data_IF_015229954485
#
_entry.id   IF_015229954485
#
_cell.length_a   1.000
_cell.length_b   1.000
_cell.length_c   1.000
_cell.angle_alpha   90.00
_cell.angle_beta   90.00
_cell.angle_gamma   90.00
#
_symmetry.space_group_name_H-M   'P 1'
#
loop_
_entity.id
_entity.type
_entity.pdbx_description
1 polymer ?
#
# COMPACT_ATOMS: atom_id res chain seq x y z
N UNK A 1 25.61 -2.43 -1.04
CA UNK A 1 24.94 -2.04 0.28
C UNK A 1 26.10 -2.43 1.49
N UNK A 2 25.84 -4.15 1.32
CA UNK A 2 26.27 -4.61 2.77
C UNK A 2 27.30 -4.45 2.71
N UNK A 3 28.61 -4.76 1.95
CA UNK A 3 29.86 -4.32 1.87
C UNK A 3 30.14 -3.29 1.90
N UNK A 4 29.91 -2.19 1.86
CA UNK A 4 29.94 -0.70 2.34
C UNK A 4 29.63 -0.86 3.96
N UNK A 5 28.61 -0.81 4.09
CA UNK A 5 28.04 -1.17 5.55
C UNK A 5 28.82 -1.75 6.86
N UNK A 6 29.31 -3.38 6.42
CA UNK A 6 30.12 -3.75 7.43
C UNK A 6 31.60 -3.53 7.48
N UNK A 7 31.89 -2.88 5.93
CA UNK A 7 33.29 -2.41 5.74
C UNK A 7 33.57 -0.90 6.25
N UNK A 8 32.32 -0.12 6.05
CA UNK A 8 32.84 1.05 7.26
C UNK A 8 32.54 1.09 8.44
N UNK A 9 31.85 -0.26 9.20
CA UNK A 9 31.25 -0.33 9.89
C UNK A 9 33.17 -0.95 11.06
N UNK A 10 33.34 -2.07 10.12
CA UNK A 10 34.74 -2.85 10.69
C UNK A 10 35.54 -1.56 10.45
N UNK A 11 35.81 -0.69 9.85
CA UNK A 11 36.92 0.70 10.08
C UNK A 11 36.48 1.17 11.22
N UNK A 12 35.39 1.55 11.39
CA UNK A 12 35.30 2.57 12.95
C UNK A 12 35.28 1.75 14.38
N UNK A 13 34.89 0.34 14.01
CA UNK A 13 35.31 -0.55 15.36
C UNK A 13 37.12 -0.93 15.13
N UNK A 14 37.75 -1.02 14.57
CA UNK A 14 39.44 -1.19 14.24
C UNK A 14 40.07 0.41 15.00
N UNK A 15 39.05 1.50 14.61
CA UNK A 15 40.02 3.03 15.25
C UNK A 15 39.22 2.73 16.75
N UNK A 16 38.25 2.46 16.73
CA UNK A 16 37.77 2.73 18.50
C UNK A 16 38.27 1.66 18.87
N UNK A 17 38.83 0.44 18.76
CA UNK A 17 39.09 -0.04 19.63
C UNK A 17 37.48 -1.31 20.09
N UNK A 18 36.48 -1.41 19.71
CA UNK A 18 34.96 -1.90 19.81
C UNK A 18 34.99 -3.39 19.08
N UNK A 19 34.15 -3.59 19.78
CA UNK A 19 33.63 -4.65 18.63
C UNK A 19 32.44 -4.55 18.05
N UNK A 20 32.56 -5.10 16.42
CA UNK A 20 31.48 -4.75 15.80
C UNK A 20 30.09 -5.02 16.04
N UNK A 21 29.78 -6.05 16.98
CA UNK A 21 28.61 -6.05 17.90
C UNK A 21 27.81 -5.12 19.02
N UNK A 22 28.86 -4.25 19.15
CA UNK A 22 28.24 -3.21 20.17
C UNK A 22 28.20 -1.80 19.28
N UNK A 23 28.48 -1.84 17.79
CA UNK A 23 28.04 -0.96 17.04
C UNK A 23 26.57 -1.19 17.01
N UNK A 24 26.27 0.41 16.56
CA UNK A 24 24.58 0.22 16.60
C UNK A 24 24.50 -0.03 15.12
N UNK A 25 24.15 -1.76 14.33
CA UNK A 25 23.86 -1.54 12.93
C UNK A 25 22.76 -1.55 12.63
N UNK A 26 21.76 -1.15 13.11
CA UNK A 26 20.15 -1.08 12.65
C UNK A 26 19.53 0.32 12.65
N UNK A 27 18.45 0.01 11.89
CA UNK A 27 17.70 1.73 12.04
C UNK A 27 18.21 2.59 11.44
N UNK A 28 17.87 3.83 11.50
CA UNK A 28 17.95 5.29 11.67
C UNK A 28 19.17 5.46 11.55
N UNK A 29 19.70 4.86 12.75
CA UNK A 29 20.66 5.08 13.84
C UNK A 29 22.44 4.81 12.91
N UNK A 30 22.29 3.51 12.04
CA UNK A 30 23.03 3.32 11.19
C UNK A 30 23.59 4.34 10.37
N UNK A 31 22.47 4.66 9.65
CA UNK A 31 22.84 5.65 8.52
C UNK A 31 23.34 7.51 9.46
N UNK A 32 22.49 7.52 10.63
CA UNK A 32 22.58 9.01 10.50
C UNK A 32 23.19 9.24 12.16
N UNK A 33 24.31 8.15 12.82
CA UNK A 33 25.24 7.79 13.89
C UNK A 33 26.16 7.75 12.91
N UNK A 34 26.22 6.39 13.34
CA UNK A 34 27.61 5.43 12.57
C UNK A 34 28.18 5.82 11.62
N UNK A 35 27.39 6.12 10.52
CA UNK A 35 27.89 6.47 9.12
C UNK A 35 28.90 7.88 9.58
N UNK A 36 28.29 8.76 9.88
CA UNK A 36 28.75 10.53 10.43
C UNK A 36 30.21 10.51 11.12
N UNK A 37 29.96 9.49 12.10
CA UNK A 37 30.62 9.30 13.27
C UNK A 37 32.25 8.55 12.26
N UNK A 38 31.63 7.57 11.27
CA UNK A 38 33.48 6.44 10.53
C UNK A 38 33.80 7.49 9.51
N UNK A 39 32.85 8.64 8.80
CA UNK A 39 33.18 10.07 7.86
C UNK A 39 34.15 10.95 8.47
N UNK A 40 33.89 10.84 9.76
CA UNK A 40 34.45 12.20 10.25
C UNK A 40 35.82 11.76 10.87
N UNK A 41 36.11 10.09 11.42
CA UNK A 41 37.54 9.88 11.63
C UNK A 41 38.36 9.83 10.69
N UNK A 42 37.50 8.95 8.94
CA UNK A 42 38.32 8.75 8.09
C UNK A 42 39.03 10.57 7.26
N UNK A 43 40.24 10.07 6.90
CA UNK A 43 41.19 11.23 5.60
C UNK A 43 39.82 11.94 4.81
N UNK A 44 40.14 12.86 4.38
CA UNK A 44 38.98 12.89 2.95
C UNK A 44 37.75 12.65 3.35
N UNK A 45 37.19 12.22 4.71
CA UNK A 45 35.92 11.72 4.86
C UNK A 45 34.76 12.89 4.48
N UNK A 46 35.26 14.36 3.84
CA UNK A 46 34.21 15.28 4.16
C UNK A 46 33.13 14.72 2.34
N UNK A 47 34.37 14.44 1.56
CA UNK A 47 33.80 14.46 -0.02
C UNK A 47 32.96 13.11 0.17
N UNK A 48 33.50 12.41 0.74
CA UNK A 48 32.40 10.81 1.21
C UNK A 48 31.29 11.26 1.67
N UNK A 49 31.17 11.72 2.85
CA UNK A 49 30.17 12.32 3.70
C UNK A 49 28.98 13.60 2.49
N UNK A 50 29.61 14.44 1.71
CA UNK A 50 28.81 14.68 0.99
C UNK A 50 27.86 13.05 -0.23
N UNK A 51 28.79 13.21 -0.48
CA UNK A 51 27.93 11.44 -1.87
C UNK A 51 27.44 10.37 -0.88
N UNK A 52 27.71 10.40 0.27
CA UNK A 52 26.63 9.43 1.18
C UNK A 52 24.88 10.41 1.56
N UNK A 53 25.18 11.23 1.58
CA UNK A 53 23.89 12.27 2.27
C UNK A 53 23.28 12.55 1.12
N UNK A 54 23.70 12.78 -0.26
CA UNK A 54 23.78 13.14 -1.28
C UNK A 54 22.71 11.55 -1.66
N UNK A 55 23.21 10.21 -1.40
CA UNK A 55 22.49 8.90 -2.10
C UNK A 55 21.66 8.77 -1.65
N UNK A 56 21.70 8.96 0.18
CA UNK A 56 20.60 8.94 0.68
C UNK A 56 19.16 10.04 0.27
N UNK A 57 20.03 11.10 -0.16
CA UNK A 57 18.35 12.06 -0.10
C UNK A 57 17.38 11.79 -2.25
N UNK A 58 19.09 10.83 -2.80
CA UNK A 58 18.27 9.97 -4.02
C UNK A 58 17.49 9.21 -3.74
N UNK A 59 17.83 8.33 -2.86
CA UNK A 59 17.02 6.94 -2.12
C UNK A 59 15.95 7.24 -2.00
N UNK A 60 15.12 8.49 -0.75
CA UNK A 60 14.34 9.04 -0.42
C UNK A 60 13.46 9.66 -1.86
N UNK A 61 14.03 10.46 -2.62
CA UNK A 61 13.77 11.03 -3.55
C UNK A 61 12.54 10.07 -4.51
N UNK A 62 13.12 8.99 -5.21
CA UNK A 62 12.94 8.16 -5.99
C UNK A 62 11.58 7.18 -5.38
N UNK A 63 11.83 6.75 -4.34
CA UNK A 63 10.89 6.57 -3.71
C UNK A 63 9.29 7.11 -3.61
N UNK A 64 9.86 7.86 -3.05
CA UNK A 64 8.58 9.42 -2.80
C UNK A 64 7.53 9.89 -4.07
N UNK A 65 8.90 9.79 -4.90
CA UNK A 65 8.14 9.83 -6.51
C UNK A 65 7.25 8.77 -6.71
N UNK A 66 7.78 7.61 -6.72
CA UNK A 66 6.41 6.28 -6.68
C UNK A 66 5.00 6.16 -6.14
N UNK A 67 5.12 6.56 -4.75
CA UNK A 67 4.71 6.37 -4.23
C UNK A 67 3.11 7.58 -4.24
N UNK A 68 3.97 9.07 -4.57
CA UNK A 68 3.22 9.85 -5.29
C UNK A 68 2.06 9.83 -6.05
N UNK A 69 3.02 9.39 -7.06
CA UNK A 69 2.38 9.15 -8.85
C UNK A 69 1.51 8.41 -8.27
N UNK A 70 1.82 7.20 -7.58
CA UNK A 70 0.49 5.78 -7.27
C UNK A 70 -0.35 6.21 -6.63
N UNK A 71 -0.48 7.18 -5.84
CA UNK A 71 -2.08 7.93 -5.01
C UNK A 71 -2.50 8.71 -5.76
N UNK A 72 -2.09 9.69 -6.79
CA UNK A 72 -2.49 10.94 -7.50
C UNK A 72 -3.04 10.29 -8.91
N UNK A 73 -2.66 8.52 -9.05
CA UNK A 73 -3.12 7.75 -10.61
C UNK A 73 -4.32 7.39 -10.13
N UNK A 74 -3.87 6.72 -8.57
CA UNK A 74 -5.68 6.02 -7.81
C UNK A 74 -6.49 6.80 -7.90
N UNK A 75 -6.57 8.48 -7.43
CA UNK A 75 -7.27 9.21 -7.02
C UNK A 75 -7.83 9.80 -8.65
N UNK A 76 -6.93 10.25 -9.58
CA UNK A 76 -7.49 10.19 -11.05
C UNK A 76 -8.29 9.17 -11.66
N UNK A 77 -8.03 8.20 -11.35
CA UNK A 77 -8.59 6.68 -12.17
C UNK A 77 -9.56 6.37 -11.59
N UNK A 78 -10.17 6.57 -10.40
CA UNK A 78 -11.28 6.29 -9.34
C UNK A 78 -12.57 7.04 -9.88
N UNK A 79 -12.50 7.86 -11.06
CA UNK A 79 -13.64 8.34 -11.58
C UNK A 79 -14.70 9.24 -10.65
N UNK A 80 -14.64 9.49 -9.67
CA UNK A 80 -15.34 9.89 -8.35
C UNK A 80 -14.98 12.10 -8.92
N UNK A 81 -13.39 11.94 -9.53
CA UNK A 81 -13.50 13.34 -10.00
C UNK A 81 -14.05 14.03 -10.89
N UNK A 82 -14.85 15.33 -11.20
CA UNK A 82 -15.43 16.05 -12.28
C UNK A 82 -14.22 15.96 -13.08
N UNK A 83 -15.11 15.28 -14.57
CA UNK A 83 -13.96 14.93 -15.63
C UNK A 83 -13.33 16.79 -16.17
N UNK A 84 -13.53 17.58 -15.70
CA UNK A 84 -13.18 19.13 -15.87
C UNK A 84 -11.89 19.29 -14.56
N UNK A 85 -11.70 18.15 -13.94
CA UNK A 85 -10.40 18.58 -12.85
C UNK A 85 -9.15 17.11 -13.30
N UNK A 86 -9.86 16.08 -13.62
CA UNK A 86 -9.38 15.15 -14.32
C UNK A 86 -8.63 15.31 -15.70
N UNK A 87 -8.38 16.43 -16.49
CA UNK A 87 -7.82 16.95 -18.08
C UNK A 87 -6.56 16.85 -17.39
N UNK A 88 -5.52 16.40 -18.91
CA UNK A 88 -4.43 16.29 -18.26
C UNK A 88 -3.71 17.98 -18.20
N UNK A 89 -4.13 18.50 -18.29
CA UNK A 89 -3.71 20.31 -17.92
C UNK A 89 -4.03 20.32 -16.66
N UNK A 90 -4.88 20.30 -15.88
CA UNK A 90 -5.20 20.00 -14.41
C UNK A 90 -4.66 19.35 -13.46
N UNK A 91 -3.58 18.30 -13.76
CA UNK A 91 -2.93 17.22 -13.09
C UNK A 91 -2.31 17.29 -11.84
N UNK A 92 -1.70 18.69 -12.39
CA UNK A 92 -0.87 19.17 -11.51
C UNK A 92 -1.06 19.63 -10.54
N UNK A 93 -2.30 20.27 -10.08
CA UNK A 93 -3.22 20.58 -9.38
C UNK A 93 -3.59 19.39 -8.26
N UNK A 94 -3.43 18.77 -8.92
CA UNK A 94 -4.51 17.70 -8.06
C UNK A 94 -2.86 16.82 -7.67
N UNK A 95 -1.46 16.89 -7.51
CA UNK A 95 -0.64 16.46 -7.65
C UNK A 95 -0.19 17.67 -6.55
N UNK A 96 0.01 19.08 -6.84
CA UNK A 96 0.30 19.72 -5.40
C UNK A 96 -0.76 20.09 -4.25
N UNK A 97 -1.83 19.53 -4.34
CA UNK A 97 -3.12 19.33 -3.47
C UNK A 97 -2.56 17.93 -2.93
N UNK A 98 -2.29 16.78 -2.92
CA UNK A 98 -2.20 15.64 -2.73
C UNK A 98 -0.96 15.79 -1.76
N UNK A 99 0.50 16.35 -2.04
CA UNK A 99 1.66 17.11 -1.70
C UNK A 99 1.26 18.07 -0.55
N UNK A 100 0.65 18.65 -0.99
CA UNK A 100 -0.26 19.88 0.40
C UNK A 100 -0.22 19.23 1.74
N UNK A 101 -1.55 18.19 1.06
CA UNK A 101 -2.09 17.34 2.50
C UNK A 101 -1.18 16.38 3.11
N UNK A 102 -0.41 15.94 2.50
CA UNK A 102 0.92 14.74 2.81
C UNK A 102 1.62 15.69 3.63
N UNK A 103 1.87 17.00 3.33
CA UNK A 103 2.92 17.78 4.21
C UNK A 103 2.23 17.85 5.45
N UNK A 104 0.92 18.72 5.62
CA UNK A 104 0.23 18.67 6.56
C UNK A 104 0.17 17.61 8.11
N UNK A 105 0.07 16.48 7.05
CA UNK A 105 0.08 15.20 8.06
C UNK A 105 1.43 14.58 7.99
N UNK A 106 2.44 14.94 7.49
CA UNK A 106 3.90 15.37 7.61
C UNK A 106 4.70 15.96 8.88
N UNK A 107 4.01 17.43 9.13
CA UNK A 107 4.05 17.95 10.03
C UNK A 107 4.79 17.37 11.47
N UNK A 108 3.57 16.32 12.26
CA UNK A 108 3.60 15.69 12.99
C UNK A 108 5.22 14.97 13.43
N UNK A 109 5.68 14.94 12.23
CA UNK A 109 7.37 13.51 12.24
C UNK A 109 8.27 15.03 12.64
N UNK A 110 7.76 16.67 12.45
CA UNK A 110 9.22 17.39 12.46
C UNK A 110 9.48 18.01 13.88
N UNK A 111 8.41 17.85 15.00
CA UNK A 111 8.65 18.00 16.29
C UNK A 111 10.03 17.19 16.94
N UNK A 112 10.04 18.24 17.82
CA UNK A 112 11.33 16.97 19.38
C UNK A 112 10.88 15.40 19.38
N UNK A 113 9.86 15.49 19.54
CA UNK A 113 9.34 14.16 19.56
C UNK A 113 8.92 12.77 18.17
N UNK A 114 9.13 13.39 17.04
CA UNK A 114 8.94 13.18 15.90
C UNK A 114 9.71 12.15 15.60
N UNK A 115 10.56 11.66 15.67
CA UNK A 115 11.27 9.82 15.71
C UNK A 115 10.88 9.19 16.28
N UNK A 116 9.83 9.83 17.33
CA UNK A 116 9.42 8.49 18.32
C UNK A 116 7.87 7.82 17.75
N UNK A 117 7.31 9.06 16.95
CA UNK A 117 6.13 8.56 16.11
C UNK A 117 6.39 7.75 14.56
N UNK A 118 7.75 7.92 14.43
CA UNK A 118 8.16 7.37 13.15
C UNK A 118 8.59 6.42 13.49
N UNK A 119 9.34 6.09 14.51
CA UNK A 119 9.67 4.40 15.21
C UNK A 119 8.00 3.59 15.11
N UNK A 120 7.52 4.16 16.09
CA UNK A 120 5.98 3.54 16.46
C UNK A 120 5.37 3.15 14.99
N UNK A 121 4.82 4.05 14.37
CA UNK A 121 4.02 3.96 13.24
C UNK A 121 4.93 2.83 12.08
N UNK A 122 6.40 2.92 11.88
CA UNK A 122 7.34 2.25 11.31
C UNK A 122 7.89 0.82 11.81
N UNK A 123 7.52 0.69 12.89
CA UNK A 123 7.94 -0.50 13.45
C UNK A 123 6.59 -1.45 13.63
N UNK A 124 5.11 -0.70 13.72
CA UNK A 124 4.21 -1.62 14.48
C UNK A 124 3.36 -1.50 13.34
N UNK A 125 3.05 -0.20 12.53
CA UNK A 125 1.60 -0.09 11.69
C UNK A 125 1.87 -0.53 9.97
N UNK A 126 3.22 -0.55 9.30
CA UNK A 126 3.43 -0.60 8.37
C UNK A 126 3.12 -2.00 7.74
N UNK A 127 4.14 -2.69 8.22
CA UNK A 127 4.80 -4.28 8.04
C UNK A 127 3.36 -4.91 7.79
N UNK A 128 2.60 -4.87 9.11
CA UNK A 128 1.56 -6.13 9.23
C UNK A 128 0.39 -5.10 8.16
N UNK A 129 0.41 -4.21 8.00
CA UNK A 129 -0.93 -3.72 6.63
C UNK A 129 -0.39 -4.48 5.58
N UNK A 130 1.00 -3.90 5.17
CA UNK A 130 0.88 -4.45 4.02
C UNK A 130 0.96 -6.20 3.13
N UNK A 131 1.37 -6.80 4.65
CA UNK A 131 1.61 -8.18 4.57
C UNK A 131 0.52 -9.18 4.38
N UNK A 132 -0.61 -7.92 4.73
CA UNK A 132 -2.34 -8.30 4.72
C UNK A 132 -2.63 -7.99 3.43
N UNK A 133 -2.46 -7.03 3.15
CA UNK A 133 -2.99 -6.39 1.75
C UNK A 133 -2.11 -7.06 0.86
N UNK A 134 -1.06 -7.55 0.94
CA UNK A 134 -0.69 -8.35 -0.77
C UNK A 134 -0.91 -9.80 -0.51
N UNK A 135 -1.55 -10.49 0.36
CA UNK A 135 -2.20 -11.60 0.73
C UNK A 135 -3.19 -11.86 0.12
N UNK A 136 -4.45 -10.78 0.14
CA UNK A 136 -5.72 -10.47 -0.18
C UNK A 136 -5.41 -10.55 -1.72
N UNK A 137 -4.75 -9.50 -2.06
CA UNK A 137 -4.17 -9.05 -3.89
C UNK A 137 -3.99 -10.34 -4.40
N UNK A 138 -2.75 -11.34 -3.87
CA UNK A 138 -2.78 -12.60 -4.18
C UNK A 138 -3.92 -13.61 -4.78
N UNK A 139 -4.96 -13.47 -3.21
CA UNK A 139 -6.20 -14.01 -2.84
C UNK A 139 -7.29 -13.74 -4.08
N UNK A 140 -7.21 -12.82 -4.33
CA UNK A 140 -8.24 -12.27 -5.39
C UNK A 140 -7.84 -12.52 -7.21
N UNK A 141 -6.63 -12.13 -7.25
CA UNK A 141 -5.77 -12.69 -8.61
C UNK A 141 -6.30 -13.98 -8.88
N UNK A 142 -5.91 -14.76 -7.88
CA UNK A 142 -5.12 -16.01 -8.44
C UNK A 142 -6.53 -16.74 -7.74
N UNK A 143 -7.61 -16.81 -7.08
CA UNK A 143 -8.56 -17.30 -6.57
C UNK A 143 -9.84 -16.73 -6.78
N UNK A 144 -10.49 -15.52 -7.37
CA UNK A 144 -11.88 -14.90 -7.82
C UNK A 144 -11.34 -14.82 -9.42
N UNK A 145 -10.47 -14.05 -9.73
CA UNK A 145 -10.02 -13.83 -11.37
C UNK A 145 -9.44 -15.44 -12.33
N UNK A 146 -8.79 -16.01 -11.07
CA UNK A 146 -8.35 -17.78 -11.21
C UNK A 146 -7.12 -17.43 -11.92
N UNK A 147 -6.03 -18.46 -11.49
CA UNK A 147 -5.07 -18.14 -12.22
C UNK A 147 -4.29 -18.74 -13.51
N UNK A 148 -5.57 -19.47 -14.19
CA UNK A 148 -5.10 -19.65 -15.38
C UNK A 148 -5.57 -18.42 -16.72
N UNK A 149 -6.75 -17.81 -15.72
CA UNK A 149 -7.35 -16.22 -16.50
C UNK A 149 -6.38 -15.01 -16.51
N UNK A 150 -5.03 -15.19 -14.88
CA UNK A 150 -4.47 -14.58 -15.55
C UNK A 150 -3.06 -14.75 -16.39
N UNK A 151 -2.82 -15.75 -16.25
CA UNK A 151 -1.78 -16.12 -17.17
C UNK A 151 -2.39 -15.76 -18.71
N UNK A 152 -3.98 -16.18 -18.95
CA UNK A 152 -4.25 -15.76 -20.24
C UNK A 152 -3.95 -14.29 -20.92
N UNK A 153 -4.33 -13.81 -19.72
CA UNK A 153 -4.25 -12.45 -19.99
C UNK A 153 -2.88 -11.67 -20.37
N UNK A 154 -1.63 -12.48 -19.29
CA UNK A 154 -0.03 -12.27 -19.69
C UNK A 154 -0.11 -12.60 -21.24
N UNK A 155 -0.30 -13.56 -21.31
CA UNK A 155 -0.25 -14.11 -22.39
C UNK A 155 -0.30 -13.31 -24.05
N UNK A 156 -1.57 -12.54 -23.55
CA UNK A 156 -1.93 -11.78 -24.43
C UNK A 156 -0.90 -10.27 -24.45
N UNK A 157 -0.72 -9.91 -23.70
CA UNK A 157 0.33 -8.63 -23.20
C UNK A 157 1.13 -8.88 -24.11
N UNK A 158 1.82 -9.59 -23.34
CA UNK A 158 3.02 -9.99 -24.02
C UNK A 158 3.00 -10.24 -25.66
N UNK A 159 2.46 -10.54 -26.54
CA UNK A 159 2.29 -10.85 -27.72
C UNK A 159 2.69 -12.27 -27.98
N UNK A 160 2.28 -12.33 -29.41
CA UNK A 160 2.79 -14.16 -29.66
C UNK A 160 3.86 -14.23 -30.10
N UNK A 161 4.64 -14.85 -29.30
CA UNK A 161 6.17 -15.23 -29.30
C UNK A 161 6.02 -16.38 -28.94
N UNK A 162 6.19 -17.39 -29.81
CA UNK A 162 6.49 -18.91 -29.37
C UNK A 162 7.86 -19.07 -28.81
N UNK A 163 7.98 -19.88 -27.85
CA UNK A 163 8.88 -20.29 -27.02
C UNK A 163 8.43 -21.49 -25.96
N UNK A 164 8.68 -22.78 -25.81
CA UNK A 164 8.55 -23.43 -24.62
C UNK A 164 9.55 -23.13 -23.75
N UNK A 165 10.45 -22.57 -23.83
CA UNK A 165 11.10 -21.61 -22.24
C UNK A 165 10.24 -20.71 -21.66
N UNK A 166 9.07 -19.91 -22.24
CA UNK A 166 8.10 -18.91 -21.91
C UNK A 166 6.88 -19.55 -21.03
N UNK A 167 7.07 -20.82 -21.23
CA UNK A 167 5.49 -21.50 -21.03
C UNK A 167 6.35 -21.91 -19.39
N UNK A 168 7.57 -22.43 -18.70
CA UNK A 168 8.27 -22.96 -18.14
C UNK A 168 8.56 -21.90 -17.23
N UNK A 169 9.30 -20.74 -17.54
CA UNK A 169 9.14 -19.40 -16.73
C UNK A 169 7.40 -19.17 -16.31
N UNK A 170 6.41 -19.03 -17.33
CA UNK A 170 5.26 -18.81 -16.71
C UNK A 170 4.64 -19.41 -15.57
N UNK A 171 4.54 -21.25 -16.02
CA UNK A 171 4.08 -21.82 -14.69
C UNK A 171 4.56 -21.99 -13.48
N UNK A 172 6.24 -21.34 -13.37
CA UNK A 172 6.86 -20.94 -11.99
C UNK A 172 6.41 -19.49 -11.15
N UNK A 173 5.57 -18.83 -12.10
CA UNK A 173 5.47 -17.80 -11.71
C UNK A 173 4.18 -18.17 -11.10
N UNK A 174 3.09 -18.55 -12.06
CA UNK A 174 1.85 -19.49 -11.45
C UNK A 174 2.07 -20.50 -10.33
N UNK A 175 2.75 -21.08 -10.12
CA UNK A 175 2.95 -21.89 -8.70
C UNK A 175 3.31 -20.63 -7.28
N UNK A 176 4.57 -19.48 -7.83
CA UNK A 176 4.76 -18.54 -6.76
C UNK A 176 3.28 -17.53 -6.61
N UNK A 177 2.71 -17.14 -7.53
CA UNK A 177 1.16 -16.47 -7.18
C UNK A 177 0.60 -17.32 -6.69
N UNK A 178 0.29 -18.62 -6.98
CA UNK A 178 -1.19 -19.27 -6.19
C UNK A 178 -0.79 -19.95 -5.19
N UNK A 179 0.61 -20.28 -4.62
CA UNK A 179 0.92 -21.09 -3.56
C UNK A 179 2.06 -20.30 -2.69
N UNK A 180 3.36 -20.06 -3.18
CA UNK A 180 4.62 -19.38 -2.51
C UNK A 180 4.37 -17.95 -2.02
N UNK A 181 3.85 -17.17 -2.59
CA UNK A 181 3.70 -15.80 -2.15
C UNK A 181 2.39 -15.66 -1.17
N UNK A 182 1.45 -16.04 -1.34
CA UNK A 182 0.18 -15.93 -0.09
C UNK A 182 0.65 -16.64 1.05
N UNK A 183 1.24 -17.39 0.67
CA UNK A 183 1.76 -18.84 2.18
C UNK A 183 3.15 -17.96 2.60
N UNK A 184 3.95 -17.51 2.33
CA UNK A 184 4.90 -16.67 2.97
C UNK A 184 4.23 -15.33 3.63
N UNK A 185 3.32 -14.47 2.23
CA UNK A 185 2.68 -13.49 2.61
C UNK A 185 2.00 -13.69 4.78
N UNK A 186 0.95 -14.58 4.52
CA UNK A 186 0.14 -14.56 5.57
C UNK A 186 1.06 -15.29 6.41
N UNK A 187 2.43 -16.07 6.17
CA UNK A 187 3.33 -16.56 7.35
C UNK A 187 4.03 -15.06 8.28
N UNK A 188 4.56 -14.19 7.01
CA UNK A 188 4.71 -13.04 7.04
C UNK A 188 3.72 -12.31 8.24
N UNK A 189 2.82 -11.90 8.05
CA UNK A 189 1.58 -11.51 8.73
C UNK A 189 1.33 -12.17 10.07
N UNK A 190 1.27 -13.33 10.55
CA UNK A 190 0.68 -13.81 11.27
C UNK A 190 1.56 -13.55 12.45
N UNK A 191 3.09 -13.65 12.34
CA UNK A 191 4.55 -12.98 13.01
C UNK A 191 4.67 -11.59 13.39
N UNK A 192 3.92 -10.44 12.41
CA UNK A 192 4.01 -9.23 12.58
C UNK A 192 2.67 -9.05 13.41
N UNK A 193 1.70 -9.64 13.24
CA UNK A 193 0.55 -9.74 14.63
C UNK A 193 0.86 -10.39 15.98
N UNK A 194 1.45 -11.32 15.68
CA UNK A 194 1.89 -12.21 17.29
C UNK A 194 3.00 -10.53 17.80
N UNK A 195 4.11 -10.12 17.18
CA UNK A 195 4.64 -9.02 17.68
C UNK A 195 3.65 -7.43 18.47
N UNK A 196 3.11 -7.15 17.48
CA UNK A 196 2.04 -6.03 17.31
C UNK A 196 1.13 -6.80 18.82
N UNK A 197 1.25 -7.85 19.06
CA UNK A 197 0.08 -8.44 20.34
C UNK A 197 0.57 -8.90 21.53
N UNK A 198 1.86 -9.07 21.18
CA UNK A 198 2.49 -10.05 22.29
C UNK A 198 3.85 -8.83 23.43
N UNK A 199 4.33 -8.22 22.23
CA UNK A 199 5.44 -7.14 22.76
C UNK A 199 4.98 -5.86 23.43
N UNK A 200 4.88 -6.03 24.30
CA UNK A 200 5.25 -4.88 25.49
C UNK A 200 6.03 -3.97 24.88
N UNK A 201 5.23 -2.39 24.70
CA UNK A 201 6.08 -1.50 24.32
C UNK A 201 7.45 -1.11 24.47
N UNK A 202 7.58 -0.99 25.79
CA UNK A 202 9.12 -0.82 26.82
C UNK A 202 9.92 -1.28 25.61
N UNK A 203 9.96 -2.38 24.83
CA UNK A 203 11.08 -2.92 24.09
C UNK A 203 11.85 -2.07 23.21
N UNK A 204 10.10 -1.30 22.53
CA UNK A 204 10.86 -0.19 20.70
C UNK A 204 11.08 0.87 21.44
N UNK A 205 10.90 1.63 22.55
CA UNK A 205 10.97 2.87 23.40
C UNK A 205 12.43 3.18 23.86
N UNK A 206 12.68 2.13 24.85
CA UNK A 206 14.40 1.42 25.23
C UNK A 206 15.06 1.69 24.21
N UNK A 207 14.82 0.93 23.00
CA UNK A 207 15.66 0.59 21.77
C UNK A 207 16.12 1.92 21.27
N UNK A 208 14.76 2.74 20.90
CA UNK A 208 15.13 3.66 20.16
C UNK A 208 15.62 4.99 21.37
N UNK A 209 15.56 4.97 22.74
CA UNK A 209 16.54 5.57 23.69
C UNK A 209 17.95 6.00 23.00
N UNK A 210 18.07 3.94 23.50
CA UNK A 210 19.45 3.57 23.00
C UNK A 210 20.22 4.25 22.00
N UNK A 211 19.44 4.31 20.92
CA UNK A 211 19.77 4.69 19.89
C UNK A 211 20.20 6.21 19.99
N UNK A 212 19.56 6.86 20.88
CA UNK A 212 19.83 8.22 20.84
C UNK A 212 21.08 8.76 22.09
N UNK A 213 21.39 7.37 22.61
CA UNK A 213 22.39 8.14 23.84
C UNK A 213 22.18 8.19 25.20
N UNK A 214 20.91 8.18 25.04
CA UNK A 214 19.95 9.22 26.49
C UNK A 214 19.60 8.09 27.43
N UNK A 215 20.62 7.76 28.68
CA UNK A 215 20.61 6.86 29.88
C UNK A 215 19.21 7.64 30.92
N UNK A 216 18.88 8.91 30.59
CA UNK A 216 17.57 9.62 31.15
C UNK A 216 16.16 10.17 30.66
N UNK A 217 16.14 8.96 29.60
CA UNK A 217 14.74 9.05 28.56
C UNK A 217 14.06 8.52 29.45
N UNK A 218 13.14 8.41 30.81
CA UNK A 218 11.83 8.53 31.62
C UNK A 218 10.93 7.66 30.41
N UNK A 219 10.95 6.49 29.95
CA UNK A 219 10.20 6.15 29.40
C UNK A 219 8.52 6.44 29.64
N UNK A 220 8.07 6.96 28.99
CA UNK A 220 6.37 7.70 29.54
C UNK A 220 5.81 6.56 29.54
N UNK A 221 4.47 6.42 30.48
CA UNK A 221 3.70 5.43 30.00
C UNK A 221 2.62 5.63 28.81
N UNK A 222 3.16 5.82 27.30
CA UNK A 222 3.06 5.90 26.55
C UNK A 222 2.20 4.69 25.38
N UNK A 223 1.17 3.73 26.21
CA UNK A 223 0.29 2.67 25.54
C UNK A 223 -0.56 3.36 24.64
N UNK A 224 -1.04 4.63 24.84
CA UNK A 224 -1.30 5.35 23.41
C UNK A 224 -0.64 5.33 22.59
N UNK A 225 0.94 5.16 21.96
CA UNK A 225 1.33 5.10 21.24
C UNK A 225 1.43 3.68 20.36
N UNK A 226 1.13 2.74 21.07
CA UNK A 226 0.88 1.29 20.51
C UNK A 226 -0.41 1.16 20.32
N UNK A 227 -1.48 1.84 20.67
CA UNK A 227 -2.77 1.49 20.91
C UNK A 227 -3.00 2.68 19.47
N UNK A 228 -2.25 3.70 19.05
CA UNK A 228 -2.17 4.18 18.13
C UNK A 228 -1.51 3.83 16.39
N UNK A 229 -0.83 2.66 17.23
CA UNK A 229 0.07 2.03 15.97
C UNK A 229 -0.87 0.92 15.87
N UNK A 230 -1.62 0.11 16.44
CA UNK A 230 -2.48 -1.13 16.41
C UNK A 230 -3.71 -0.17 15.48
N UNK A 231 -4.41 0.63 15.91
CA UNK A 231 -5.56 1.13 15.18
C UNK A 231 -5.16 1.66 13.80
N UNK A 232 -3.72 1.83 13.59
CA UNK A 232 -3.30 2.41 11.92
C UNK A 232 -3.47 1.52 11.17
N UNK A 233 -2.85 0.33 12.00
CA UNK A 233 -2.53 -0.85 11.47
C UNK A 233 -4.29 -1.86 10.63
N UNK A 234 -5.05 -1.64 11.99
CA UNK A 234 -6.57 -1.85 11.34
C UNK A 234 -6.94 -1.18 10.59
N UNK A 235 -7.17 -0.01 10.64
CA UNK A 235 -8.03 1.02 9.54
C UNK A 235 -7.65 0.55 8.16
N UNK A 236 -6.14 0.05 7.71
CA UNK A 236 -5.35 -0.03 6.36
C UNK A 236 -6.02 -1.14 5.83
N UNK A 237 -6.22 -2.36 6.72
CA UNK A 237 -6.97 -3.66 6.42
C UNK A 237 -8.23 -3.75 6.05
N UNK A 238 -9.34 -3.05 7.51
CA UNK A 238 -10.63 -2.78 7.51
C UNK A 238 -11.08 -1.87 6.17
N UNK A 239 -10.38 -1.28 5.25
CA UNK A 239 -10.96 -0.84 4.27
C UNK A 239 -11.38 -1.42 3.39
N UNK A 240 -10.80 -2.74 2.82
CA UNK A 240 -10.78 -3.54 1.77
C UNK A 240 -12.57 -4.60 2.06
N UNK A 241 -13.07 -4.81 3.34
CA UNK A 241 -13.83 -5.29 3.97
C UNK A 241 -15.31 -4.35 3.87
N UNK A 242 -14.82 -3.17 4.46
CA UNK A 242 -15.66 -1.90 4.36
C UNK A 242 -16.16 -1.81 2.58
N UNK A 243 -15.37 -1.65 1.56
CA UNK A 243 -15.64 -1.28 0.64
C UNK A 243 -16.21 -2.73 -0.50
N UNK A 244 -16.07 -4.27 0.19
CA UNK A 244 -16.75 -5.27 -0.33
C UNK A 244 -18.20 -4.96 -0.23
N UNK A 245 -18.28 -4.43 1.57
CA UNK A 245 -19.66 -4.86 2.04
C UNK A 245 -20.54 -3.31 1.33
N UNK A 246 -19.48 -1.84 1.23
CA UNK A 246 -20.51 -1.02 0.67
C UNK A 246 -20.80 -1.58 -0.83
N UNK A 247 -19.78 -2.45 -2.03
CA UNK A 247 -20.55 -2.65 -2.82
C UNK A 247 -21.51 -3.59 -2.96
N UNK A 248 -21.51 -4.88 -2.03
CA UNK A 248 -22.62 -5.18 -2.01
C UNK A 248 -23.94 -4.71 -1.73
N UNK A 249 -24.17 -3.76 -0.67
CA UNK A 249 -25.41 -2.88 -0.81
C UNK A 249 -25.60 -2.07 -2.26
N UNK A 250 -24.94 -1.29 -2.43
CA UNK A 250 -24.86 -1.20 -3.56
C UNK A 250 -25.56 -2.15 -5.23
N UNK A 251 -25.47 -2.99 -5.27
CA UNK A 251 -25.19 -3.85 -5.98
C UNK A 251 -26.61 -4.66 -6.03
N UNK A 252 -27.29 -4.87 -4.82
CA UNK A 252 -28.57 -4.90 -4.09
C UNK A 252 -29.85 -3.64 -4.29
N UNK A 253 -29.46 -2.47 -4.52
CA UNK A 253 -29.91 -1.44 -4.58
C UNK A 253 -29.76 -1.36 -6.03
N UNK A 254 -28.61 -1.68 -7.34
CA UNK A 254 -29.02 -1.81 -8.57
C UNK A 254 -29.64 -2.63 -8.94
N UNK A 255 -30.00 -4.03 -8.34
CA UNK A 255 -30.48 -5.12 -9.03
C UNK A 255 -32.00 -4.73 -8.74
N UNK A 256 -32.18 -3.85 -7.73
CA UNK A 256 -33.65 -3.82 -6.85
C UNK A 256 -33.84 -2.72 -8.09
N UNK A 257 -33.90 -1.61 -8.40
CA UNK A 257 -34.08 -0.09 -9.36
C UNK A 257 -34.28 -0.98 -10.41
N UNK A 258 -33.34 -1.60 -10.98
CA UNK A 258 -33.69 -2.48 -12.60
C UNK A 258 -34.77 -3.46 -12.11
N UNK A 259 -35.17 -4.35 -11.53
CA UNK A 259 -36.40 -4.93 -11.61
C UNK A 259 -37.55 -4.03 -11.31
N UNK A 260 -37.34 -3.09 -10.41
CA UNK A 260 -38.75 -1.28 -10.57
C UNK A 260 -38.96 -1.12 -11.76
N UNK A 261 -37.67 -0.55 -13.03
CA UNK A 261 -38.12 -0.02 -14.41
C UNK A 261 -38.10 -1.44 -15.20
N UNK A 262 -38.37 -2.31 -15.09
CA UNK A 262 -38.91 -3.75 -15.55
C UNK A 262 -40.17 -3.97 -15.05
N UNK A 263 -40.50 -3.98 -13.69
CA UNK A 263 -41.94 -3.79 -13.90
C UNK A 263 -42.75 -2.54 -14.01
N UNK A 264 -42.23 -1.81 -13.96
CA UNK A 264 -42.79 -0.38 -14.59
C UNK A 264 -42.96 -0.34 -15.80
N UNK A 265 -42.06 -1.06 -16.32
CA UNK A 265 -42.20 -0.84 -18.12
C UNK A 265 -43.12 -1.91 -18.75
N UNK A 266 -42.97 -3.19 -18.04
CA UNK A 266 -44.01 -4.33 -18.48
C UNK A 266 -45.13 -3.57 -17.98
N UNK A 267 -45.13 -2.78 -16.83
CA UNK A 267 -47.41 -2.61 -16.19
C UNK A 267 -47.75 -1.49 -17.50
N UNK A 268 -46.60 0.19 -18.24
CA UNK A 268 -46.81 0.40 -19.18
C UNK A 268 -47.14 -0.34 -20.70
N UNK A 269 -46.70 -1.50 -20.89
CA UNK A 269 -46.50 -2.00 -22.11
C UNK A 269 -48.32 -2.85 -21.99
N UNK A 270 -48.42 -3.29 -20.72
CA UNK A 270 -49.81 -4.15 -20.92
C UNK A 270 -51.01 -3.05 -20.71
N UNK A 271 -50.45 -1.94 -20.24
CA UNK A 271 -51.46 -0.93 -20.35
C UNK A 271 -51.95 -0.75 -21.79
N UNK A 272 -50.78 -0.47 -22.49
CA UNK A 272 -50.94 0.19 -24.15
C UNK A 272 -51.83 -1.10 -25.11
N UNK A 273 -51.37 -2.33 -24.33
CA UNK A 273 -51.95 -3.36 -25.30
C UNK A 273 -53.49 -3.47 -25.03
N UNK A 274 -53.78 -3.44 -23.67
CA UNK A 274 -55.61 -3.30 -23.75
C UNK A 274 -55.90 -1.58 -24.53
N UNK A 275 -55.40 -0.57 -24.63
CA UNK A 275 -56.08 0.19 -25.31
C UNK A 275 -55.70 -0.24 -26.92
N UNK A 276 -54.90 -0.81 -27.23
CA UNK A 276 -54.93 -1.48 -28.67
C UNK A 276 -56.41 -2.26 -29.11
N UNK A 277 -56.31 -3.15 -27.86
CA UNK A 277 -57.17 -4.22 -28.36
C UNK A 277 -58.87 -3.96 -27.82
N UNK A 278 -59.04 -2.52 -27.29
CA UNK A 278 -60.60 -1.66 -27.20
C UNK A 278 -61.16 -0.87 -28.64
N UNK A 279 -59.80 -1.08 -29.83
CA UNK A 279 -60.29 -0.19 -30.56
C UNK A 279 -60.41 -1.12 -31.97
N UNK A 280 -60.61 -2.41 -31.90
CA UNK A 280 -60.76 -3.78 -32.73
C UNK A 280 -62.41 -4.48 -32.21
N UNK A 281 -63.54 -3.43 -32.40
CA UNK A 281 -64.58 -4.59 -32.62
C UNK A 281 -65.11 -4.03 -34.06
N UNK A 282 -65.69 -5.74 -34.87
CA UNK A 282 -65.99 -5.75 -36.11
C UNK A 282 -67.78 -5.23 -35.88
N UNK A 283 -67.70 -3.78 -37.16
CA UNK A 283 -69.01 -3.90 -37.87
C UNK A 283 -68.68 -4.03 -39.10
N UNK A 284 -69.41 -5.27 -39.39
CA UNK A 284 -70.00 -5.86 -40.52
C UNK A 284 -69.69 -5.23 -42.30
N UNK A 285 -69.46 -6.49 -42.54
CA UNK A 285 -69.72 -6.61 -44.13
C UNK A 285 -71.17 -6.91 -44.44
N UNK A 286 -71.51 -6.26 -45.42
CA UNK A 286 -71.37 -6.61 -46.80
C UNK A 286 -71.43 -5.62 -48.06
N UNK A 287 -71.05 -5.78 -49.20
CA UNK A 287 -71.23 -5.82 -50.73
C UNK A 287 -70.63 -4.82 -51.40
N UNK A 288 -70.42 -5.51 -52.95
CA UNK A 288 -69.73 -5.39 -53.64
C UNK A 288 -68.39 -5.16 -54.22
#
# INVERSE_FOLDING_TARGET
AGFAVFGTAGYLAHEQGVEVGDLNLSGSGLAFILYPTALAEMDGGNIFAILFFFMLLLLGIDSQFAMTETVVTAIVDSGHLPQWIVTKENKWKVTAITCFCCYIVGFVFIGESGIYYLNVINGLSVGGTLFAVGALECFAITGILGADNFVEICKRMLGPEKSIKYDMVLKFYTICWKYISPVFLVCLFFTSFIVVFTENYDSYICASAAEVGDEHALCPDARWGVNMGRVLSCIGIMTIPSVALYAYFQDGKKVMRDSSYQVRRGSAAAVDVEFTTAEEDPVNNPAL
#
